data_IF_414801836682
#
_entry.id   IF_414801836682
#
_cell.length_a   1.000
_cell.length_b   1.000
_cell.length_c   1.000
_cell.angle_alpha   90.00
_cell.angle_beta   90.00
_cell.angle_gamma   90.00
#
_symmetry.space_group_name_H-M   'P 1'
#
loop_
_entity.id
_entity.type
_entity.pdbx_description
1 polymer ?
#
# COMPACT_ATOMS: atom_id res chain seq x y z
N UNK A 1 22.54 39.07 16.44
CA UNK A 1 21.21 38.01 16.47
C UNK A 1 22.23 37.50 17.65
N UNK A 2 21.39 37.85 18.98
CA UNK A 2 21.50 37.09 19.80
C UNK A 2 22.20 35.53 19.87
N UNK A 3 22.86 35.10 20.81
CA UNK A 3 22.78 33.55 20.77
C UNK A 3 21.72 32.86 21.20
N UNK A 4 20.77 32.93 21.74
CA UNK A 4 19.04 33.00 21.86
C UNK A 4 18.70 32.55 20.66
N UNK A 5 18.58 33.72 19.89
CA UNK A 5 18.04 33.70 18.37
C UNK A 5 18.69 32.34 17.66
N UNK A 6 19.85 32.00 17.51
CA UNK A 6 20.64 31.44 16.88
C UNK A 6 20.04 29.77 17.44
N UNK A 7 20.46 29.43 18.34
CA UNK A 7 19.64 28.30 19.32
C UNK A 7 18.16 27.58 18.74
N UNK A 8 17.35 28.91 19.01
CA UNK A 8 15.99 28.80 18.26
C UNK A 8 15.73 28.51 16.63
N UNK A 9 16.36 29.35 16.03
CA UNK A 9 16.41 28.65 14.23
C UNK A 9 16.96 27.18 14.72
N UNK A 10 18.13 26.91 14.97
CA UNK A 10 18.99 25.31 14.71
C UNK A 10 17.81 24.41 14.90
N UNK A 11 17.02 24.60 16.15
CA UNK A 11 15.96 23.60 16.73
C UNK A 11 14.96 23.78 15.75
N UNK A 12 14.75 24.65 15.07
CA UNK A 12 13.58 24.97 14.57
C UNK A 12 13.51 23.94 12.94
N UNK A 13 14.81 23.90 12.47
CA UNK A 13 15.44 23.68 11.50
C UNK A 13 15.40 21.69 11.48
N UNK A 14 16.09 21.65 12.85
CA UNK A 14 16.63 19.94 13.20
C UNK A 14 15.04 19.43 13.52
N UNK A 15 13.87 19.89 13.46
CA UNK A 15 12.45 19.60 13.95
C UNK A 15 12.01 19.59 12.43
N UNK A 16 12.24 20.44 11.54
CA UNK A 16 11.49 20.24 10.04
C UNK A 16 12.48 18.93 9.61
N UNK A 17 13.84 19.07 9.29
CA UNK A 17 14.41 17.96 9.13
C UNK A 17 13.77 16.47 9.55
N UNK A 18 13.29 16.19 11.10
CA UNK A 18 12.88 15.41 11.45
C UNK A 18 11.52 14.79 11.21
N UNK A 19 10.38 15.90 11.01
CA UNK A 19 9.30 16.00 10.65
C UNK A 19 9.07 15.40 8.77
N UNK A 20 9.93 16.04 8.10
CA UNK A 20 10.11 14.97 7.09
C UNK A 20 10.88 13.74 6.31
N UNK A 21 11.70 14.06 6.92
CA UNK A 21 11.91 12.07 6.96
C UNK A 21 10.83 11.48 7.77
N UNK A 22 10.28 11.37 8.96
CA UNK A 22 9.32 11.30 9.60
C UNK A 22 7.98 10.62 8.75
N UNK A 23 7.67 11.91 8.07
CA UNK A 23 6.56 11.69 6.82
C UNK A 23 7.03 10.85 5.93
N UNK A 24 8.33 11.11 5.21
CA UNK A 24 8.80 9.73 4.67
C UNK A 24 8.85 8.58 4.88
N UNK A 25 9.39 8.39 6.04
CA UNK A 25 8.89 7.18 6.47
C UNK A 25 7.96 6.23 6.50
N UNK A 26 6.64 7.04 7.10
CA UNK A 26 5.63 6.73 7.43
C UNK A 26 4.62 6.40 5.92
N UNK A 27 5.09 6.91 4.85
CA UNK A 27 4.50 6.65 3.18
C UNK A 27 5.42 5.25 2.95
N UNK A 28 6.67 5.55 3.10
CA UNK A 28 7.19 4.17 3.18
C UNK A 28 6.86 2.87 3.93
N UNK A 29 6.23 3.04 5.14
CA UNK A 29 5.90 1.72 5.82
C UNK A 29 4.43 1.75 5.63
N UNK A 30 3.88 2.85 4.76
CA UNK A 30 2.12 2.66 5.19
C UNK A 30 1.44 1.58 4.57
N UNK A 31 1.85 0.70 4.19
CA UNK A 31 0.62 -0.77 4.17
C UNK A 31 0.19 -0.99 4.59
N UNK A 32 -1.10 -1.44 4.25
CA UNK A 32 -2.34 -2.06 5.15
C UNK A 32 -2.99 -3.47 5.13
N UNK A 33 -3.27 -3.60 6.24
CA UNK A 33 -3.62 -5.47 5.86
C UNK A 33 -5.16 -5.61 5.94
N UNK A 34 -5.41 -6.60 6.03
CA UNK A 34 -6.79 -6.95 5.57
C UNK A 34 -7.16 -8.35 5.34
N UNK A 35 -7.57 -9.12 6.15
CA UNK A 35 -7.93 -10.40 6.48
C UNK A 35 -9.29 -10.65 5.82
N UNK A 36 -9.70 -11.60 5.18
CA UNK A 36 -10.49 -12.14 4.75
C UNK A 36 -10.68 -13.91 4.32
N UNK A 37 -11.89 -14.21 4.48
CA UNK A 37 -12.16 -15.75 4.76
C UNK A 37 -12.58 -15.63 3.47
N UNK A 38 -11.63 -17.43 2.63
CA UNK A 38 -12.35 -17.65 1.09
C UNK A 38 -13.25 -18.53 1.68
N UNK A 39 -15.03 -18.44 1.25
CA UNK A 39 -15.93 -19.34 1.27
C UNK A 39 -16.50 -20.01 0.27
N UNK A 40 -15.97 -21.08 0.27
CA UNK A 40 -17.00 -22.14 -0.96
C UNK A 40 -16.94 -23.35 -0.89
N UNK A 41 -17.76 -23.38 -1.41
CA UNK A 41 -18.02 -25.21 -1.39
C UNK A 41 -17.33 -26.50 -2.65
N UNK A 42 -16.70 -25.70 -3.20
CA UNK A 42 -16.05 -26.30 -4.28
C UNK A 42 -13.95 -25.62 -4.18
N UNK A 43 -13.27 -26.13 -4.52
CA UNK A 43 -12.14 -25.65 -5.16
C UNK A 43 -12.07 -24.53 -6.25
N UNK A 44 -11.73 -23.41 -5.84
CA UNK A 44 -11.35 -22.20 -6.86
C UNK A 44 -9.71 -21.33 -6.87
N UNK A 45 -9.91 -21.21 -8.41
CA UNK A 45 -8.68 -20.08 -8.71
C UNK A 45 -8.82 -18.86 -7.45
N UNK A 46 -7.96 -18.28 -6.75
CA UNK A 46 -8.25 -16.74 -6.29
C UNK A 46 -7.43 -16.16 -7.24
N UNK A 47 -8.22 -15.05 -7.31
CA UNK A 47 -7.68 -13.31 -7.53
C UNK A 47 -8.21 -12.60 -6.32
N UNK A 48 -7.17 -11.46 -6.47
CA UNK A 48 -7.61 -9.98 -5.74
C UNK A 48 -8.75 -9.59 -6.14
N UNK A 49 -9.70 -9.83 -7.52
CA UNK A 49 -10.88 -9.36 -7.74
C UNK A 49 -12.26 -10.25 -7.12
N UNK A 50 -11.65 -11.20 -6.16
CA UNK A 50 -12.76 -12.07 -5.84
C UNK A 50 -13.09 -11.75 -4.40
N UNK A 51 -12.36 -10.65 -3.99
CA UNK A 51 -12.40 -9.80 -2.42
C UNK A 51 -11.77 -8.54 -2.33
N UNK A 52 -11.48 -7.81 -3.34
CA UNK A 52 -11.26 -6.48 -3.71
C UNK A 52 -11.24 -5.95 -4.53
N UNK A 53 -10.54 -4.77 -4.76
CA UNK A 53 -9.62 -4.48 -6.29
C UNK A 53 -8.33 -4.00 -6.47
N UNK A 54 -7.67 -4.66 -7.16
CA UNK A 54 -6.52 -4.80 -7.59
C UNK A 54 -5.55 -3.06 -7.28
N UNK A 55 -6.38 -2.32 -7.63
CA UNK A 55 -6.28 -0.97 -7.28
C UNK A 55 -5.72 -0.36 -6.08
N UNK A 56 -6.68 -1.49 -4.60
CA UNK A 56 -6.62 -0.91 -3.70
C UNK A 56 -5.95 -2.29 -2.81
N UNK A 57 -5.99 -2.90 -3.55
CA UNK A 57 -5.12 -4.30 -2.85
C UNK A 57 -4.41 -4.80 -3.72
N UNK A 58 -2.83 -4.26 -4.00
CA UNK A 58 -2.37 -5.22 -5.05
C UNK A 58 -1.76 -5.54 -4.95
N UNK A 59 -1.48 -6.69 -3.85
CA UNK A 59 -0.78 -8.13 -3.29
C UNK A 59 -1.69 -8.48 -2.82
N UNK A 60 -1.77 -9.67 -2.64
CA UNK A 60 -2.96 -10.96 -1.60
C UNK A 60 -2.24 -12.08 -1.51
N UNK A 61 -1.90 -12.57 -0.07
CA UNK A 61 -1.31 -13.76 0.57
C UNK A 61 -2.93 -14.53 0.75
N UNK A 62 -2.57 -15.30 -0.18
CA UNK A 62 -3.21 -17.05 0.41
C UNK A 62 -2.59 -17.93 1.45
N UNK A 63 -3.48 -18.46 1.95
CA UNK A 63 -2.92 -19.34 3.32
C UNK A 63 -3.87 -20.58 3.62
N UNK A 64 -4.21 -21.46 2.90
CA UNK A 64 -5.28 -22.61 3.01
C UNK A 64 -4.75 -24.10 2.44
N UNK A 65 -5.99 -24.61 2.19
CA UNK A 65 -6.01 -26.06 1.69
C UNK A 65 -6.13 -25.83 0.27
N UNK A 66 -4.63 -26.19 -0.55
CA UNK A 66 -4.30 -26.49 -1.60
C UNK A 66 -4.88 -27.34 -2.64
N UNK A 67 -5.32 -27.31 -3.90
CA UNK A 67 -5.52 -28.29 -4.82
C UNK A 67 -4.85 -28.34 -5.89
N UNK A 68 -4.59 -29.51 -6.73
CA UNK A 68 -4.36 -29.52 -8.39
C UNK A 68 -5.52 -30.00 -8.93
N UNK A 69 -5.77 -29.44 -10.07
CA UNK A 69 -6.93 -29.85 -11.06
C UNK A 69 -6.40 -30.69 -11.63
N UNK A 70 -6.94 -31.74 -11.83
CA UNK A 70 -6.14 -33.13 -12.40
C UNK A 70 -7.41 -33.46 -13.37
N UNK A 71 -7.18 -33.57 -14.89
CA UNK A 71 -7.90 -34.13 -16.01
C UNK A 71 -8.38 -35.86 -15.53
N UNK A 72 -9.33 -35.98 -15.47
CA UNK A 72 -9.42 -37.89 -15.87
C UNK A 72 -10.23 -38.62 -16.78
N UNK A 73 -9.90 -39.27 -17.71
CA UNK A 73 -10.56 -39.85 -18.57
C UNK A 73 -11.31 -41.02 -18.51
N UNK A 74 -12.19 -41.51 -18.86
CA UNK A 74 -13.04 -42.84 -19.04
C UNK A 74 -12.47 -44.04 -18.74
N UNK A 75 -11.30 -44.27 -19.22
CA UNK A 75 -10.25 -45.56 -19.01
C UNK A 75 -9.32 -45.25 -18.12
N UNK A 76 -9.23 -44.43 -17.27
CA UNK A 76 -8.34 -44.36 -15.97
C UNK A 76 -8.86 -44.55 -15.07
N UNK A 77 -8.89 -45.33 -13.85
CA UNK A 77 -9.41 -45.62 -12.49
C UNK A 77 -8.31 -44.67 -11.67
N UNK A 78 -8.78 -43.53 -10.98
CA UNK A 78 -8.09 -42.93 -10.07
C UNK A 78 -8.37 -43.30 -8.64
N UNK A 79 -6.88 -43.57 -7.87
CA UNK A 79 -7.52 -43.64 -6.19
C UNK A 79 -7.15 -42.78 -5.76
N UNK A 80 -8.12 -42.30 -4.72
CA UNK A 80 -7.72 -41.45 -3.52
C UNK A 80 -7.98 -42.23 -2.27
N UNK A 81 -7.11 -41.86 -1.20
CA UNK A 81 -7.59 -42.03 0.36
C UNK A 81 -8.10 -41.26 1.03
N UNK A 82 -8.63 -40.14 0.08
CA UNK A 82 -9.54 -39.51 0.91
C UNK A 82 -11.07 -39.08 0.00
N UNK A 83 -12.18 -38.37 -0.02
CA UNK A 83 -13.11 -38.29 -0.68
C UNK A 83 -12.62 -37.01 -1.30
N UNK A 84 -12.39 -37.26 -2.60
CA UNK A 84 -11.98 -35.78 -3.72
C UNK A 84 -12.73 -35.28 -4.00
N UNK A 85 -12.68 -34.15 -4.87
CA UNK A 85 -13.73 -33.40 -4.77
C UNK A 85 -13.71 -33.65 -6.38
N UNK A 86 -14.75 -33.69 -7.31
CA UNK A 86 -15.14 -33.49 -8.51
C UNK A 86 -15.72 -32.54 -9.43
N UNK A 87 -15.18 -32.33 -10.69
CA UNK A 87 -16.33 -31.91 -11.82
C UNK A 87 -16.40 -32.53 -13.05
N UNK A 88 -17.36 -32.61 -13.45
CA UNK A 88 -17.97 -32.98 -14.85
C UNK A 88 -18.75 -34.23 -14.53
N UNK A 89 -18.66 -35.51 -15.28
CA UNK A 89 -19.08 -36.84 -15.27
C UNK A 89 -18.15 -37.72 -14.47
N UNK A 90 -18.27 -37.41 -13.32
CA UNK A 90 -16.68 -38.65 -12.62
C UNK A 90 -17.88 -38.61 -11.27
N UNK A 91 -17.63 -40.25 -11.26
CA UNK A 91 -18.34 -41.33 -10.22
C UNK A 91 -16.95 -41.91 -9.36
N UNK A 92 -17.38 -41.20 -7.91
CA UNK A 92 -16.28 -41.79 -7.01
C UNK A 92 -17.02 -42.65 -6.01
N UNK A 93 -16.75 -43.90 -5.82
CA UNK A 93 -16.95 -44.88 -4.76
C UNK A 93 -15.95 -45.52 -4.10
N UNK A 94 -16.33 -45.58 -2.99
CA UNK A 94 -15.32 -46.29 -1.30
C UNK A 94 -15.59 -47.85 -1.89
N UNK A 95 -14.41 -48.11 -1.73
CA UNK A 95 -13.99 -49.49 -1.90
C UNK A 95 -14.15 -50.35 -0.54
N UNK A 96 -15.11 -51.03 -0.82
CA UNK A 96 -15.16 -51.81 0.71
C UNK A 96 -14.01 -52.43 1.38
N UNK A 97 -12.93 -52.57 2.50
CA UNK A 97 -12.49 -53.29 2.70
C UNK A 97 -10.86 -52.82 2.66
N UNK A 98 -10.77 -51.80 1.08
CA UNK A 98 -9.15 -50.96 1.22
C UNK A 98 -9.53 -49.58 1.57
N UNK A 99 -10.22 -49.15 2.38
CA UNK A 99 -9.79 -47.73 2.50
C UNK A 99 -9.66 -46.64 1.77
N UNK A 100 -10.23 -46.82 0.41
CA UNK A 100 -9.80 -45.57 -0.90
C UNK A 100 -11.54 -45.60 -1.65
N UNK A 101 -10.87 -44.72 -2.23
CA UNK A 101 -11.88 -44.04 -3.33
C UNK A 101 -11.72 -44.43 -4.13
N UNK A 102 -12.17 -45.10 -6.10
CA UNK A 102 -11.92 -45.02 -6.64
C UNK A 102 -12.64 -44.40 -7.34
N UNK A 103 -12.13 -42.77 -8.46
CA UNK A 103 -12.80 -42.70 -9.38
C UNK A 103 -12.98 -42.94 -10.88
N UNK A 104 -13.88 -42.50 -11.19
CA UNK A 104 -13.99 -43.07 -12.92
C UNK A 104 -14.84 -42.29 -13.38
N UNK A 105 -14.92 -42.19 -14.80
CA UNK A 105 -15.85 -40.97 -16.22
C UNK A 105 -14.65 -40.11 -16.50
N UNK A 106 -15.45 -39.03 -17.03
CA UNK A 106 -14.56 -38.08 -17.76
C UNK A 106 -14.89 -37.13 -16.98
N UNK A 107 -13.99 -36.05 -16.41
CA UNK A 107 -14.17 -34.37 -16.20
C UNK A 107 -12.74 -34.15 -15.59
N UNK A 108 -12.77 -33.65 -14.05
CA UNK A 108 -11.28 -33.40 -13.42
C UNK A 108 -11.95 -33.99 -12.26
N UNK A 109 -11.06 -34.28 -11.34
CA UNK A 109 -10.44 -34.60 -9.95
C UNK A 109 -9.37 -33.31 -8.94
N UNK A 110 -10.07 -33.05 -8.52
CA UNK A 110 -9.12 -31.74 -7.22
C UNK A 110 -8.63 -32.43 -6.46
N UNK A 111 -6.94 -32.90 -6.78
CA UNK A 111 -6.07 -33.21 -5.93
C UNK A 111 -5.75 -32.77 -4.83
N UNK A 112 -5.88 -33.25 -3.08
CA UNK A 112 -5.34 -32.66 -2.47
C UNK A 112 -3.45 -32.46 -2.29
N UNK A 113 -3.08 -31.73 -2.05
CA UNK A 113 -1.71 -31.14 -2.52
C UNK A 113 -0.86 -30.99 -1.07
N UNK A 114 -1.86 -30.28 0.07
CA UNK A 114 -1.81 -30.13 1.53
C UNK A 114 -1.98 -28.69 1.77
N UNK A 115 -1.54 -28.03 2.98
CA UNK A 115 -1.70 -26.52 2.97
C UNK A 115 -0.47 -25.73 2.29
N UNK A 116 -0.71 -24.99 1.29
CA UNK A 116 -0.33 -23.94 0.67
C UNK A 116 -0.05 -22.38 1.10
N UNK A 117 1.13 -21.60 1.16
CA UNK A 117 1.28 -20.32 0.90
C UNK A 117 1.35 -19.48 -0.15
N UNK A 118 0.26 -18.45 -0.58
CA UNK A 118 0.81 -17.96 -2.13
C UNK A 118 0.67 -16.76 -1.94
N UNK A 119 1.13 -16.15 -3.34
CA UNK A 119 1.16 -14.95 -3.02
C UNK A 119 0.63 -14.17 -4.56
N UNK A 120 0.05 -13.26 -4.74
CA UNK A 120 -1.00 -13.24 -5.95
C UNK A 120 -0.59 -11.96 -6.22
N UNK A 121 -0.71 -10.96 -7.12
CA UNK A 121 -0.49 -10.16 -7.49
C UNK A 121 -0.84 -9.67 -8.48
N UNK A 122 -1.61 -7.96 -8.74
CA UNK A 122 -2.33 -7.53 -9.18
C UNK A 122 -3.85 -8.17 -10.08
N UNK A 123 -3.58 -8.09 -11.40
CA UNK A 123 -4.87 -9.59 -11.60
C UNK A 123 -3.87 -10.77 -12.11
N UNK A 124 -3.41 -11.21 -11.50
CA UNK A 124 -2.68 -12.72 -11.43
C UNK A 124 -4.02 -13.73 -10.82
N UNK A 125 -4.27 -14.84 -10.85
CA UNK A 125 -4.53 -15.65 -10.46
C UNK A 125 -3.75 -16.61 -9.71
N UNK A 126 -3.94 -17.19 -8.55
CA UNK A 126 -3.65 -18.20 -8.17
C UNK A 126 -3.14 -19.69 -8.70
N UNK A 127 -2.04 -19.93 -8.44
CA UNK A 127 -1.44 -21.14 -9.41
C UNK A 127 -1.93 -22.19 -8.62
N UNK A 128 -2.83 -22.66 -7.74
CA UNK A 128 -3.47 -23.61 -7.51
C UNK A 128 -4.84 -23.44 -7.20
N UNK A 129 -5.63 -24.41 -7.03
CA UNK A 129 -7.01 -24.14 -6.23
C UNK A 129 -7.04 -24.29 -4.57
N UNK A 130 -7.55 -23.16 -4.25
CA UNK A 130 -8.12 -23.36 -2.77
C UNK A 130 -9.54 -23.73 -2.58
N UNK A 131 -9.53 -24.15 -1.04
CA UNK A 131 -10.69 -24.91 -0.44
C UNK A 131 -11.41 -23.62 0.87
N UNK A 132 -12.37 -23.42 0.92
CA UNK A 132 -13.22 -22.92 1.63
C UNK A 132 -13.06 -23.58 2.74
N UNK A 133 -13.21 -23.36 3.81
CA UNK A 133 -14.12 -24.04 5.07
C UNK A 133 -15.24 -24.74 5.14
N UNK A 134 -16.35 -25.03 4.16
CA UNK A 134 -16.93 -25.89 3.79
C UNK A 134 -15.91 -27.34 3.16
N UNK A 135 -15.27 -26.96 3.05
CA UNK A 135 -14.03 -28.50 2.30
C UNK A 135 -13.40 -28.51 3.56
N UNK A 136 -13.09 -28.54 5.12
CA UNK A 136 -12.27 -28.70 6.31
C UNK A 136 -12.28 -27.59 7.09
N UNK A 137 -11.62 -28.13 8.47
CA UNK A 137 -11.51 -27.57 9.88
C UNK A 137 -10.43 -26.38 9.88
N UNK A 138 -9.86 -26.06 8.75
CA UNK A 138 -8.80 -25.40 8.35
C UNK A 138 -9.25 -24.74 7.02
N UNK A 139 -10.00 -23.45 7.39
CA UNK A 139 -10.28 -23.11 5.66
C UNK A 139 -9.09 -22.27 5.28
N UNK A 140 -9.75 -21.95 4.38
CA UNK A 140 -8.72 -20.85 2.75
C UNK A 140 -8.89 -19.20 3.80
N UNK A 141 -7.94 -18.73 4.45
CA UNK A 141 -7.91 -17.04 4.24
C UNK A 141 -6.50 -16.39 3.96
N UNK A 142 -7.04 -15.53 3.71
CA UNK A 142 -6.58 -14.22 2.34
C UNK A 142 -6.20 -12.87 3.24
N UNK A 143 -5.07 -12.84 3.16
CA UNK A 143 -4.35 -11.37 3.29
C UNK A 143 -3.77 -10.39 2.32
N UNK A 144 -5.56 -9.22 2.32
CA UNK A 144 -5.04 -8.27 1.11
C UNK A 144 -3.75 -7.31 1.89
N UNK A 145 -2.79 -7.21 1.13
CA UNK A 145 -2.40 -5.82 1.27
C UNK A 145 -2.27 -4.54 0.42
N UNK A 146 -2.89 -3.42 1.22
CA UNK A 146 -3.21 -2.07 0.18
C UNK A 146 -2.42 -1.50 0.61
N UNK A 147 -2.46 0.21 0.48
CA UNK A 147 -1.43 1.01 0.62
C UNK A 147 -2.45 2.40 1.76
N UNK A 148 -3.48 2.00 1.72
CA UNK A 148 -4.80 3.34 2.39
C UNK A 148 -4.14 3.70 3.44
N UNK A 149 -2.99 3.81 4.11
CA UNK A 149 -2.20 4.37 5.43
C UNK A 149 -1.37 5.65 4.56
N UNK A 150 -0.61 4.86 3.82
CA UNK A 150 0.30 5.55 2.94
C UNK A 150 -0.35 6.68 2.23
N UNK A 151 -1.40 6.68 1.24
CA UNK A 151 -2.53 7.42 0.89
C UNK A 151 -2.92 8.57 1.40
N UNK A 152 -3.73 8.09 2.70
CA UNK A 152 -3.90 9.02 4.21
C UNK A 152 -2.77 10.29 4.12
N UNK A 153 -1.75 9.95 4.53
CA UNK A 153 -0.54 9.84 4.81
C UNK A 153 -0.78 11.55 4.09
N UNK A 154 0.21 10.88 2.61
CA UNK A 154 0.00 11.70 1.33
C UNK A 154 -1.29 12.53 1.29
N UNK A 155 -2.11 12.55 1.34
CA UNK A 155 -3.63 13.53 0.90
C UNK A 155 -3.71 14.58 1.42
N UNK A 156 -3.51 14.02 2.77
CA UNK A 156 -4.26 14.90 3.78
C UNK A 156 -2.74 14.98 4.77
N UNK A 157 -2.15 14.31 5.07
CA UNK A 157 -1.19 15.15 6.21
C UNK A 157 0.04 16.09 6.06
N UNK A 158 0.70 15.23 4.57
CA UNK A 158 1.67 16.09 3.80
C UNK A 158 1.45 17.76 3.62
N UNK A 159 0.04 17.69 3.12
CA UNK A 159 -0.37 19.32 2.50
C UNK A 159 -0.37 19.80 3.76
N UNK A 160 -1.09 19.33 5.27
CA UNK A 160 -1.77 20.26 6.12
C UNK A 160 -0.06 20.18 6.77
N UNK A 161 0.85 19.70 7.46
CA UNK A 161 2.05 19.96 7.60
C UNK A 161 2.94 20.93 6.93
N UNK A 162 2.85 20.45 5.24
CA UNK A 162 3.50 21.73 4.32
C UNK A 162 2.73 23.25 4.44
N UNK A 163 1.73 23.30 4.84
CA UNK A 163 1.49 24.39 4.95
C UNK A 163 1.35 25.29 6.16
N UNK A 164 1.96 24.56 7.43
CA UNK A 164 2.51 24.89 8.47
C UNK A 164 4.23 25.75 8.29
N UNK A 165 4.46 24.79 7.96
CA UNK A 165 6.00 25.00 7.42
C UNK A 165 6.31 26.06 6.34
N UNK A 166 5.61 26.57 5.34
CA UNK A 166 5.35 27.17 4.08
C UNK A 166 5.04 28.54 4.77
N UNK A 167 3.90 28.79 5.86
CA UNK A 167 3.53 29.61 6.68
C UNK A 167 4.56 30.51 7.66
N UNK A 168 5.16 29.29 8.23
CA UNK A 168 6.27 29.67 9.25
C UNK A 168 7.44 30.36 8.55
N UNK A 169 7.79 29.56 7.24
CA UNK A 169 8.81 29.99 6.55
C UNK A 169 8.68 31.75 6.28
N UNK A 170 7.24 31.32 5.77
CA UNK A 170 7.41 32.98 4.94
C UNK A 170 7.53 34.43 5.72
N UNK A 171 6.70 34.07 7.05
CA UNK A 171 6.87 34.64 8.29
C UNK A 171 8.04 35.33 9.06
N UNK A 172 9.19 34.36 9.20
CA UNK A 172 10.46 34.00 9.65
C UNK A 172 11.49 34.78 9.17
N UNK A 173 11.55 33.66 7.61
CA UNK A 173 12.53 33.97 6.66
C UNK A 173 12.71 35.42 6.47
N UNK A 174 12.06 36.38 6.19
CA UNK A 174 13.04 37.97 6.28
C UNK A 174 13.42 38.41 6.94
N UNK A 175 13.17 37.81 8.12
CA UNK A 175 14.12 38.63 9.41
C UNK A 175 14.87 38.19 10.05
N UNK A 176 16.03 36.72 9.24
CA UNK A 176 17.06 36.48 9.37
C UNK A 176 18.26 35.97 7.64
N UNK A 177 16.52 36.49 6.55
CA UNK A 177 17.54 36.72 5.14
C UNK A 177 17.55 37.48 4.11
N UNK A 178 18.65 38.42 3.29
CA UNK A 178 18.32 39.58 3.29
C UNK A 178 17.19 39.74 2.37
N UNK A 179 16.38 40.24 1.62
CA UNK A 179 14.72 39.94 1.10
C UNK A 179 15.26 39.93 -0.26
N UNK A 180 16.61 39.96 -0.80
CA UNK A 180 16.71 39.89 -2.26
C UNK A 180 16.66 37.70 -2.34
N UNK A 181 17.09 37.34 -1.30
CA UNK A 181 17.47 35.22 -1.15
C UNK A 181 16.22 35.26 -0.91
N UNK A 182 14.88 35.71 -0.24
CA UNK A 182 14.53 35.02 0.50
C UNK A 182 13.10 34.26 -0.73
N UNK A 183 12.99 34.63 -1.71
CA UNK A 183 12.49 33.71 -2.66
C UNK A 183 13.39 32.49 -2.93
N UNK A 184 14.66 32.53 -3.20
CA UNK A 184 15.40 31.70 -3.71
C UNK A 184 15.41 30.52 -2.49
N UNK A 185 15.48 31.02 -1.43
CA UNK A 185 15.53 30.30 -0.14
C UNK A 185 14.77 29.43 0.23
N UNK A 186 13.42 29.69 0.04
CA UNK A 186 11.65 29.64 0.22
C UNK A 186 11.84 28.17 -0.81
N UNK A 187 12.07 28.28 -1.99
CA UNK A 187 11.96 27.51 -2.74
C UNK A 187 13.25 26.29 -2.63
N UNK A 188 14.01 26.50 -2.12
CA UNK A 188 15.20 25.57 -1.57
C UNK A 188 14.77 25.21 -0.28
N UNK A 189 13.92 25.67 0.49
CA UNK A 189 13.05 24.74 1.94
C UNK A 189 12.67 23.37 1.20
N UNK A 190 11.53 23.96 -0.37
CA UNK A 190 10.54 23.16 -0.17
C UNK A 190 11.18 21.67 -0.94
N UNK A 191 12.21 22.07 -1.88
CA UNK A 191 13.09 21.22 -2.49
C UNK A 191 13.92 20.24 -1.35
N UNK A 192 14.49 20.75 -0.24
CA UNK A 192 15.29 20.32 0.73
C UNK A 192 14.27 19.17 1.53
N UNK A 193 12.85 19.90 1.55
CA UNK A 193 11.64 18.77 2.05
C UNK A 193 11.52 17.38 1.19
N UNK A 194 11.65 17.98 0.05
CA UNK A 194 11.23 16.49 -0.91
C UNK A 194 12.21 15.64 -0.82
N UNK A 195 13.36 15.68 -0.38
CA UNK A 195 14.72 15.44 -0.45
C UNK A 195 14.60 14.55 0.93
N UNK A 196 14.36 15.19 2.00
CA UNK A 196 14.24 14.50 3.28
C UNK A 196 12.94 13.49 3.94
N UNK A 197 12.36 13.83 2.49
CA UNK A 197 11.19 12.61 2.37
C UNK A 197 11.31 12.02 1.55
N UNK A 198 11.73 12.00 0.49
CA UNK A 198 12.59 10.65 0.13
C UNK A 198 13.65 9.67 0.74
N UNK A 199 14.27 10.25 1.52
CA UNK A 199 15.09 9.41 2.50
C UNK A 199 14.69 8.75 3.85
N UNK A 200 13.24 9.48 3.81
CA UNK A 200 12.45 8.52 4.61
C UNK A 200 11.84 7.67 4.13
N UNK A 201 11.58 7.72 3.04
CA UNK A 201 10.87 6.76 1.90
C UNK A 201 11.26 5.44 2.21
N UNK A 202 12.61 5.33 1.52
CA UNK A 202 13.56 4.62 1.14
C UNK A 202 13.98 4.18 2.55
N UNK A 203 14.21 4.47 3.92
CA UNK A 203 14.03 4.15 5.16
C UNK A 203 12.76 2.85 5.30
N UNK A 204 11.39 3.52 5.01
CA UNK A 204 10.65 2.53 5.33
C UNK A 204 10.37 1.32 4.31
N UNK A 205 10.62 1.52 2.84
CA UNK A 205 10.59 0.44 2.19
C UNK A 205 11.78 -0.73 2.60
N UNK A 206 13.31 -0.34 2.94
CA UNK A 206 13.56 -1.50 3.63
C UNK A 206 13.01 -2.22 4.39
N UNK A 207 11.95 -1.95 5.06
CA UNK A 207 11.08 -2.65 6.10
C UNK A 207 10.25 -3.36 5.80
N UNK A 208 9.72 -2.88 4.05
CA UNK A 208 8.77 -4.11 3.39
C UNK A 208 8.95 -5.39 3.00
N UNK A 209 8.60 -6.76 3.49
CA UNK A 209 8.97 -7.79 3.30
C UNK A 209 9.28 -8.18 1.72
N UNK A 210 10.32 -8.70 0.86
CA UNK A 210 10.82 -8.47 -0.61
C UNK A 210 9.39 -9.61 -1.24
N UNK A 211 8.64 -10.31 -0.57
CA UNK A 211 7.36 -10.95 -0.95
C UNK A 211 6.67 -10.24 -1.61
N UNK A 212 6.24 -8.93 -1.09
CA UNK A 212 4.85 -8.13 -1.70
C UNK A 212 6.10 -6.73 -2.11
N UNK A 213 7.10 -7.38 -2.44
CA UNK A 213 7.72 -6.09 -2.78
C UNK A 213 7.15 -4.92 -3.85
N UNK A 214 5.75 -5.42 -4.96
CA UNK A 214 4.57 -4.55 -5.48
C UNK A 214 4.28 -3.71 -5.34
N UNK A 215 4.29 -3.51 -3.78
CA UNK A 215 3.87 -2.44 -2.81
C UNK A 215 4.80 -0.97 -3.39
N UNK A 216 6.15 -1.45 -3.05
CA UNK A 216 6.75 -0.02 -3.11
C UNK A 216 6.42 0.54 -4.22
N UNK A 217 5.83 0.39 -5.72
CA UNK A 217 5.42 1.19 -6.87
C UNK A 217 4.47 1.75 -6.07
N UNK A 218 3.33 1.48 -5.03
CA UNK A 218 2.14 1.64 -5.03
C UNK A 218 2.78 3.51 -3.84
N UNK A 219 3.60 2.90 -2.72
CA UNK A 219 3.74 3.64 -2.14
C UNK A 219 5.13 5.07 -2.58
N UNK A 220 5.78 4.46 -3.25
CA UNK A 220 6.31 5.73 -4.40
C UNK A 220 5.45 6.77 -5.28
N UNK A 221 4.23 5.92 -5.50
CA UNK A 221 3.40 7.00 -6.18
C UNK A 221 3.09 7.84 -5.23
N UNK A 222 2.61 7.49 -4.05
CA UNK A 222 2.18 8.05 -2.85
C UNK A 222 3.00 9.26 -2.71
N UNK A 223 4.45 9.04 -2.68
CA UNK A 223 5.36 9.48 -2.30
C UNK A 223 5.42 10.95 -3.42
N UNK A 224 5.25 10.49 -4.41
CA UNK A 224 5.03 11.59 -6.21
C UNK A 224 3.89 12.53 -5.86
N UNK A 225 2.85 11.88 -5.44
CA UNK A 225 1.46 11.99 -5.26
C UNK A 225 2.02 13.69 -4.22
N UNK A 226 2.62 13.04 -2.85
CA UNK A 226 2.51 14.32 -1.52
C UNK A 226 3.86 15.12 -2.15
N UNK A 227 4.91 14.89 -3.00
CA UNK A 227 5.40 16.30 -3.04
C UNK A 227 5.48 16.69 -4.29
N UNK A 228 3.87 16.65 -5.45
CA UNK A 228 3.34 17.71 -6.23
C UNK A 228 2.81 18.51 -5.07
N UNK A 229 1.61 17.68 -4.00
CA UNK A 229 0.52 18.41 -3.06
C UNK A 229 1.14 19.96 -2.33
N UNK A 230 2.61 19.16 -1.68
CA UNK A 230 3.62 19.89 -0.95
C UNK A 230 4.40 21.28 -1.78
N UNK A 231 4.88 21.09 -3.42
CA UNK A 231 4.99 22.03 -4.14
C UNK A 231 3.39 22.85 -4.40
N UNK A 232 2.80 22.33 -4.30
CA UNK A 232 1.26 23.02 -4.70
C UNK A 232 1.10 24.22 -3.33
N UNK A 233 1.04 23.53 -2.34
CA UNK A 233 0.65 24.04 -1.09
C UNK A 233 2.00 26.00 -0.71
N UNK A 234 3.08 25.05 -0.96
CA UNK A 234 4.32 26.00 -1.11
C UNK A 234 3.98 27.53 -1.54
N UNK A 235 3.76 26.84 -3.03
CA UNK A 235 3.17 28.08 -4.24
C UNK A 235 2.01 28.87 -3.52
N UNK A 236 0.70 28.23 -3.66
CA UNK A 236 -0.32 28.63 -2.75
C UNK A 236 -0.34 29.99 -2.10
N UNK A 237 0.33 29.25 -0.84
CA UNK A 237 0.83 30.35 0.37
C UNK A 237 2.01 31.78 0.14
N UNK A 238 2.80 31.39 -0.92
CA UNK A 238 3.46 32.37 -1.31
C UNK A 238 2.52 33.49 -2.17
N UNK A 239 1.75 32.92 -2.74
CA UNK A 239 1.09 33.87 -3.61
C UNK A 239 0.51 34.43 -2.81
N UNK A 240 -1.14 33.90 -2.08
CA UNK A 240 -1.71 34.66 -0.64
C UNK A 240 -1.15 35.69 0.15
N UNK A 241 0.25 35.32 0.46
CA UNK A 241 1.13 36.18 1.68
C UNK A 241 1.63 37.34 1.04
N UNK A 242 2.47 37.36 -0.14
CA UNK A 242 2.99 38.13 -0.67
C UNK A 242 2.24 39.01 -1.60
N UNK A 243 1.49 38.42 -2.52
CA UNK A 243 0.68 39.14 -3.53
C UNK A 243 -0.57 39.71 -3.25
N UNK A 244 -1.71 38.96 -1.96
CA UNK A 244 -2.80 39.05 -1.93
C UNK A 244 -2.77 39.95 -1.12
N UNK A 245 -2.32 39.46 0.06
CA UNK A 245 -2.37 40.25 1.59
C UNK A 245 -1.64 41.52 1.77
N UNK A 246 -0.32 41.70 1.11
CA UNK A 246 0.56 43.35 1.03
C UNK A 246 -0.50 44.03 0.07
N UNK A 247 -0.74 43.36 -1.60
CA UNK A 247 -1.63 44.31 -1.91
C UNK A 247 -2.96 45.12 -1.07
N UNK A 248 -3.82 44.83 -0.77
CA UNK A 248 -4.92 45.09 0.27
C UNK A 248 -4.16 45.95 1.37
N UNK A 249 -2.64 45.85 2.11
CA UNK A 249 -2.39 46.51 3.23
C UNK A 249 -1.73 47.83 2.38
N UNK A 250 -1.63 47.82 1.21
CA UNK A 250 -1.23 49.20 0.86
C UNK A 250 -2.24 49.84 0.31
N UNK A 251 -3.45 49.29 -0.50
CA UNK A 251 -4.69 49.61 -1.06
C UNK A 251 -5.21 50.71 0.25
N UNK A 252 -5.38 50.41 0.92
CA UNK A 252 -5.91 50.72 2.44
C UNK A 252 -5.20 51.72 3.33
N UNK A 253 -3.39 52.08 3.34
CA UNK A 253 -2.79 52.91 3.32
C UNK A 253 -3.18 54.09 2.59
N UNK A 254 -3.62 53.77 0.73
CA UNK A 254 -3.62 54.92 0.09
C UNK A 254 -5.04 55.56 0.11
N UNK A 255 -5.95 55.30 1.12
CA UNK A 255 -7.05 55.60 0.92
C UNK A 255 -7.49 56.63 1.90
N UNK A 256 -6.41 56.94 2.84
CA UNK A 256 -6.05 57.79 4.14
C UNK A 256 -5.15 58.74 3.71
#
# INVERSE_FOLDING_TARGET
>A
MHKKGLVFIVFMIAILILAYIYIGYLIGTGYTLEVRFFVSSRPSKLSISNFSSPEIHPAMLISGLAYDKVKINASSVMRFYSPPHVEGNVTCRIVAGENYYECTGEGYVYVFRGRELEIVTNNNVSRYYYGGPALGTSGTYVILYGYGFADTISKYFTPLFSAVVAYLTLRYLPRVVKREHVKFTYVLIALISMILMYVGLIEGFNQIPQEISILKIYLLNAYIISCMLLSIVFVILYIIVNVILTRHSTHELLMH
#
